data_IF_655290462175
#
_entry.id   IF_655290462175
#
_cell.length_a   1.000
_cell.length_b   1.000
_cell.length_c   1.000
_cell.angle_alpha   90.00
_cell.angle_beta   90.00
_cell.angle_gamma   90.00
#
_symmetry.space_group_name_H-M   'P 1'
#
loop_
_entity.id
_entity.type
_entity.pdbx_description
1 polymer ?
#
# COMPACT_ATOMS: atom_id res chain seq x y z
N UNK A 1 28.53 50.46 52.12
CA UNK A 1 28.27 49.60 51.34
C UNK A 1 28.34 49.21 50.41
N UNK A 2 29.20 49.50 49.62
CA UNK A 2 29.46 49.83 48.02
C UNK A 2 28.47 48.58 46.88
N UNK A 3 27.95 49.02 46.34
CA UNK A 3 27.86 47.94 45.00
C UNK A 3 27.63 48.59 43.78
N UNK A 4 28.69 48.54 42.56
CA UNK A 4 29.10 48.45 41.44
C UNK A 4 27.95 48.32 40.60
N UNK A 5 28.13 49.39 39.26
CA UNK A 5 27.50 49.76 38.00
C UNK A 5 27.78 49.23 36.94
N UNK A 6 27.02 48.69 36.40
CA UNK A 6 27.03 48.49 34.29
C UNK A 6 27.34 46.76 33.06
N UNK A 7 26.20 46.90 32.74
CA UNK A 7 25.85 46.95 31.36
C UNK A 7 26.25 45.32 31.00
N UNK A 8 25.21 45.00 29.64
CA UNK A 8 25.66 44.01 29.07
C UNK A 8 24.41 43.10 28.08
N UNK A 9 23.68 43.70 27.21
CA UNK A 9 22.12 43.47 26.39
C UNK A 9 22.36 42.30 25.65
N UNK A 10 21.44 42.13 25.27
CA UNK A 10 20.81 41.02 23.86
C UNK A 10 20.30 39.96 24.44
N UNK A 11 19.30 39.63 23.79
CA UNK A 11 18.17 39.16 22.70
C UNK A 11 16.94 38.94 22.70
N UNK A 12 16.16 39.72 21.92
CA UNK A 12 14.85 39.24 21.32
C UNK A 12 14.02 38.67 21.93
N UNK A 13 12.61 39.64 22.17
CA UNK A 13 11.25 39.57 21.90
C UNK A 13 10.87 38.86 20.85
N UNK A 14 9.94 37.49 21.34
CA UNK A 14 9.06 36.70 20.49
C UNK A 14 7.72 37.02 20.96
N UNK A 15 7.04 38.10 20.37
CA UNK A 15 5.45 38.17 20.05
C UNK A 15 4.74 36.74 19.67
N UNK A 16 4.00 36.22 20.41
CA UNK A 16 3.52 35.11 19.78
C UNK A 16 2.07 35.50 19.23
N UNK A 17 2.15 36.45 17.94
CA UNK A 17 1.60 36.57 17.10
C UNK A 17 0.71 35.54 16.65
N UNK A 18 -0.86 35.04 17.32
CA UNK A 18 -1.67 34.05 16.65
C UNK A 18 -2.33 34.61 15.56
N UNK A 19 -2.29 34.30 14.03
CA UNK A 19 -2.82 34.75 13.18
C UNK A 19 -3.99 33.80 13.38
N UNK A 20 -5.06 34.13 13.61
CA UNK A 20 -6.78 34.80 13.18
C UNK A 20 -7.03 33.39 12.17
N UNK A 21 -7.80 32.69 13.16
CA UNK A 21 -8.60 31.95 11.91
C UNK A 21 -10.25 33.06 11.70
N UNK A 22 -9.75 32.77 10.75
CA UNK A 22 -10.69 33.74 9.92
C UNK A 22 -11.24 33.38 8.74
N UNK A 23 -12.11 32.09 8.49
CA UNK A 23 -13.52 31.67 7.66
C UNK A 23 -12.54 31.71 5.88
N UNK A 24 -12.77 30.65 5.25
CA UNK A 24 -13.76 30.34 4.47
C UNK A 24 -13.53 29.02 4.27
N UNK A 25 -15.20 28.19 4.65
CA UNK A 25 -15.66 27.27 4.05
C UNK A 25 -16.56 26.99 4.85
N UNK A 26 -18.19 27.78 4.77
CA UNK A 26 -19.50 27.23 5.37
C UNK A 26 -20.07 26.27 5.01
N UNK A 27 -19.35 25.04 4.86
CA UNK A 27 -20.41 23.71 4.36
C UNK A 27 -19.24 22.18 4.79
N UNK A 28 -19.21 21.85 5.69
CA UNK A 28 -19.30 20.56 6.29
C UNK A 28 -19.65 20.69 7.85
N UNK A 29 -20.94 20.13 8.46
CA UNK A 29 -21.60 19.55 9.29
C UNK A 29 -21.34 18.06 9.55
N UNK A 30 -20.49 17.86 8.77
CA UNK A 30 -19.52 16.44 8.83
C UNK A 30 -18.82 16.32 9.18
N UNK A 31 -18.49 15.95 10.75
CA UNK A 31 -17.25 15.73 11.57
C UNK A 31 -16.48 14.47 10.54
N UNK A 32 -16.34 14.42 9.22
CA UNK A 32 -15.27 13.62 8.83
C UNK A 32 -13.98 14.82 8.12
N UNK A 33 -12.98 13.19 7.78
CA UNK A 33 -11.83 14.07 6.51
C UNK A 33 -12.00 13.31 5.16
N UNK A 34 -11.85 12.93 4.57
CA UNK A 34 -12.09 12.51 3.09
C UNK A 34 -10.16 12.57 2.53
N UNK A 35 -9.89 11.64 2.47
CA UNK A 35 -8.45 11.74 1.18
C UNK A 35 -8.44 10.72 0.45
N UNK A 36 -7.73 11.04 -0.44
CA UNK A 36 -7.26 10.44 -1.76
C UNK A 36 -5.84 10.31 -1.87
N UNK A 37 -5.54 9.44 -2.44
CA UNK A 37 -4.29 9.30 -2.76
C UNK A 37 -3.18 8.89 -1.43
N UNK A 38 -3.80 7.79 -0.53
CA UNK A 38 -2.84 7.91 0.97
C UNK A 38 -2.43 6.43 0.69
N UNK A 39 -0.97 6.02 1.44
CA UNK A 39 -0.44 4.84 1.03
C UNK A 39 -0.94 4.02 2.64
N UNK A 40 -0.73 2.81 2.74
CA UNK A 40 -0.77 1.71 3.75
C UNK A 40 0.31 2.14 4.40
N UNK A 41 0.79 2.98 5.51
CA UNK A 41 2.41 2.09 5.82
C UNK A 41 2.49 1.00 6.63
N UNK A 42 1.46 0.83 7.70
CA UNK A 42 1.09 -0.29 8.55
C UNK A 42 0.17 -0.95 8.68
N UNK A 43 -0.52 -2.27 8.82
CA UNK A 43 -1.57 -2.64 9.44
C UNK A 43 -1.24 -3.75 10.59
N UNK A 44 -2.23 -3.39 11.63
CA UNK A 44 -2.15 -4.68 12.64
C UNK A 44 -3.86 -4.58 13.51
N UNK A 45 -4.16 -5.58 14.40
CA UNK A 45 -4.13 -6.17 14.62
C UNK A 45 -4.47 -6.16 16.46
N UNK A 46 -5.33 -5.60 17.66
CA UNK A 46 -5.53 -5.41 19.06
C UNK A 46 -6.19 -5.29 19.25
N UNK A 47 -6.43 -6.52 20.54
CA UNK A 47 -8.27 -6.75 20.99
C UNK A 47 -9.46 -6.72 19.95
N UNK A 48 -9.42 -7.46 19.02
CA UNK A 48 -10.73 -7.32 17.86
C UNK A 48 -10.89 -6.08 17.23
N UNK A 49 -9.94 -5.29 17.13
CA UNK A 49 -10.01 -3.42 16.65
C UNK A 49 -8.61 -4.11 15.69
N UNK A 50 -9.31 -3.28 14.26
CA UNK A 50 -7.96 -2.91 13.25
C UNK A 50 -7.15 -1.94 12.67
N UNK A 51 -5.69 -2.17 12.80
CA UNK A 51 -5.26 -0.23 12.96
C UNK A 51 -4.73 -0.43 11.86
N UNK A 52 -4.86 0.20 10.30
CA UNK A 52 -4.27 0.82 9.58
C UNK A 52 -3.88 2.44 8.94
N UNK A 53 -2.20 2.20 9.42
CA UNK A 53 -2.05 3.53 9.55
C UNK A 53 -1.80 3.87 7.91
N UNK A 54 -1.93 5.24 7.78
CA UNK A 54 -1.67 5.69 5.89
C UNK A 54 -1.08 6.85 6.37
N UNK A 55 -0.15 7.46 5.02
CA UNK A 55 0.15 8.53 4.62
C UNK A 55 -0.37 9.33 3.84
N UNK A 56 -0.71 10.31 3.68
CA UNK A 56 -1.31 10.78 2.69
C UNK A 56 -0.94 12.42 2.09
N UNK A 57 -1.09 13.30 1.45
CA UNK A 57 -0.20 14.32 1.20
C UNK A 57 -1.30 15.30 1.40
N UNK A 58 -0.95 15.95 1.84
CA UNK A 58 -1.83 17.78 2.32
C UNK A 58 -0.79 18.59 1.44
N UNK A 59 -2.10 19.79 1.12
CA UNK A 59 -1.49 20.65 0.32
C UNK A 59 -1.36 22.08 1.35
N UNK A 60 -0.09 22.48 1.33
CA UNK A 60 0.00 23.50 2.46
C UNK A 60 -0.06 24.93 1.71
N UNK A 61 -0.16 26.34 2.63
CA UNK A 61 -0.65 27.57 1.96
C UNK A 61 -0.10 27.92 1.28
N UNK A 62 1.53 27.22 0.84
CA UNK A 62 2.90 27.73 -0.05
C UNK A 62 2.80 26.60 -0.87
N UNK A 63 1.94 26.05 -1.68
CA UNK A 63 2.07 25.11 -2.92
C UNK A 63 3.41 24.29 -2.20
N UNK A 64 3.58 24.18 -1.04
CA UNK A 64 4.27 22.60 -0.60
C UNK A 64 3.56 21.78 0.10
N UNK A 65 3.91 20.84 -0.33
CA UNK A 65 2.70 19.62 -0.01
C UNK A 65 3.59 18.90 1.17
N UNK A 66 2.69 18.52 2.57
CA UNK A 66 3.26 18.12 3.25
C UNK A 66 2.50 16.63 3.71
N UNK A 67 3.26 15.61 3.86
CA UNK A 67 2.92 13.99 3.92
C UNK A 67 2.46 13.99 5.67
N UNK A 68 0.94 13.62 5.64
CA UNK A 68 0.36 13.39 7.49
C UNK A 68 0.43 12.03 7.46
N UNK A 69 0.23 11.53 8.47
CA UNK A 69 0.19 10.25 8.72
C UNK A 69 -0.91 9.89 9.93
N UNK A 70 -1.94 9.04 9.93
CA UNK A 70 -2.79 8.86 10.64
C UNK A 70 -2.82 7.58 10.68
N UNK A 71 -2.76 6.85 12.18
CA UNK A 71 -3.94 5.33 12.09
C UNK A 71 -5.48 5.22 12.62
N UNK A 72 -5.92 4.19 11.37
CA UNK A 72 -6.97 4.35 11.29
C UNK A 72 -8.07 3.48 11.97
N UNK A 73 -8.86 3.24 13.04
CA UNK A 73 -8.96 2.48 13.73
C UNK A 73 -10.61 1.75 13.04
N UNK A 74 -10.22 0.51 12.61
CA UNK A 74 -11.58 0.14 11.69
C UNK A 74 -12.06 -0.74 12.76
N UNK A 75 -13.36 -1.55 12.32
CA UNK A 75 -14.95 -1.86 13.15
C UNK A 75 -15.45 -2.54 12.54
N UNK A 76 -16.49 -3.16 12.52
CA UNK A 76 -17.07 -4.03 11.87
C UNK A 76 -18.25 -3.32 11.12
N UNK A 77 -18.83 -1.53 11.34
CA UNK A 77 -18.69 -1.08 10.38
C UNK A 77 -18.17 -0.33 9.45
N UNK A 78 -16.47 -0.84 9.20
CA UNK A 78 -15.73 0.76 8.08
C UNK A 78 -16.02 -0.67 7.13
N UNK A 79 -16.33 0.13 5.96
CA UNK A 79 -16.86 -0.22 4.93
C UNK A 79 -15.22 -0.12 3.99
N UNK A 80 -14.78 -1.35 3.75
CA UNK A 80 -13.88 -2.10 2.99
C UNK A 80 -13.79 -2.39 1.65
N UNK A 81 -13.57 -1.90 0.71
CA UNK A 81 -13.35 -1.81 -0.75
C UNK A 81 -12.38 -2.03 -1.88
N UNK A 82 -11.98 -3.31 -2.45
CA UNK A 82 -11.26 -2.96 -3.38
C UNK A 82 -10.97 -2.01 -5.01
N UNK A 83 -10.51 -2.02 -5.58
CA UNK A 83 -10.37 -1.23 -7.06
C UNK A 83 -12.01 -1.31 -7.41
N UNK A 84 -12.57 -1.97 -7.57
CA UNK A 84 -13.58 -2.71 -8.31
C UNK A 84 -14.74 -2.66 -7.64
N UNK A 85 -14.62 -2.25 -6.56
CA UNK A 85 -15.93 -1.68 -5.65
C UNK A 85 -16.53 -2.69 -4.72
N UNK A 86 -15.62 -4.14 -5.04
CA UNK A 86 -16.24 -5.44 -4.37
C UNK A 86 -15.97 -5.28 -2.83
N UNK A 87 -16.54 -5.36 -1.37
CA UNK A 87 -16.48 -5.58 -0.60
C UNK A 87 -15.23 -6.41 -0.06
N UNK A 88 -14.60 -6.22 0.85
CA UNK A 88 -13.28 -6.84 1.38
C UNK A 88 -13.16 -6.76 2.73
N UNK A 89 -12.48 -7.57 3.12
CA UNK A 89 -11.76 -7.17 4.64
C UNK A 89 -10.42 -6.66 4.78
N UNK A 90 -10.25 -6.57 6.17
CA UNK A 90 -9.06 -6.23 6.74
C UNK A 90 -7.55 -7.03 6.54
N UNK A 91 -7.91 -8.25 6.27
CA UNK A 91 -7.05 -9.29 5.79
C UNK A 91 -6.21 -8.92 3.92
N UNK A 92 -7.41 -8.38 3.57
CA UNK A 92 -7.30 -8.40 2.21
C UNK A 92 -6.41 -6.77 1.56
N UNK A 93 -6.32 -5.96 2.71
CA UNK A 93 -5.40 -4.69 2.66
C UNK A 93 -4.04 -5.31 2.92
N UNK A 94 -2.85 -4.37 2.63
CA UNK A 94 -1.83 -4.90 2.56
C UNK A 94 -0.84 -3.16 2.66
N UNK A 95 0.40 -3.71 3.40
CA UNK A 95 1.36 -1.94 3.41
C UNK A 95 1.73 -2.20 2.16
N UNK A 96 2.01 -0.12 1.32
CA UNK A 96 1.75 -0.32 0.12
C UNK A 96 0.74 0.26 -0.99
N UNK A 97 -0.45 -0.11 -0.17
CA UNK A 97 -1.75 -0.09 -1.10
C UNK A 97 -1.87 1.49 -0.87
N UNK A 98 -2.54 1.63 -2.13
CA UNK A 98 -2.77 3.64 -2.49
C UNK A 98 -4.38 3.02 -2.04
N UNK A 99 -4.98 3.94 -1.25
CA UNK A 99 -6.44 4.06 -0.64
C UNK A 99 -6.91 5.17 -0.65
N UNK A 100 -8.37 5.32 -1.00
CA UNK A 100 -8.99 6.80 -0.57
C UNK A 100 -9.97 6.47 0.43
N UNK A 101 -9.17 7.34 1.51
CA UNK A 101 -10.12 6.82 3.00
C UNK A 101 -10.96 8.00 3.47
N UNK A 102 -11.90 7.52 4.31
CA UNK A 102 -13.21 8.60 5.12
C UNK A 102 -12.78 8.22 6.33
N UNK A 103 -12.94 9.26 7.32
CA UNK A 103 -12.89 8.50 8.84
C UNK A 103 -12.96 10.17 9.69
N UNK A 104 -13.24 9.80 11.09
CA UNK A 104 -13.65 10.87 11.68
C UNK A 104 -11.97 12.21 11.75
N UNK A 105 -13.35 13.68 12.31
CA UNK A 105 -12.11 14.62 12.37
C UNK A 105 -12.01 14.83 13.59
N UNK A 106 -12.82 13.47 14.64
CA UNK A 106 -12.32 13.96 16.00
C UNK A 106 -11.10 12.88 16.38
N UNK A 107 -9.70 12.46 16.40
CA UNK A 107 -8.77 12.67 16.62
C UNK A 107 -8.07 12.48 17.96
N UNK A 108 -7.30 11.18 18.17
CA UNK A 108 -6.38 10.93 19.55
C UNK A 108 -5.00 12.43 19.56
N UNK A 109 -4.52 12.51 20.71
CA UNK A 109 -3.52 13.63 20.90
C UNK A 109 -2.32 12.30 20.77
N UNK A 110 -2.30 11.34 20.08
CA UNK A 110 -1.11 10.41 20.02
C UNK A 110 -0.43 10.63 18.81
N UNK A 111 0.89 9.63 18.35
CA UNK A 111 1.72 10.01 17.46
C UNK A 111 1.63 8.58 16.95
N UNK A 112 1.35 8.43 15.92
CA UNK A 112 0.62 8.92 14.65
C UNK A 112 -0.80 9.52 15.78
N UNK A 113 -1.54 10.31 15.30
CA UNK A 113 -2.99 10.53 16.09
C UNK A 113 -3.93 9.78 15.00
N UNK A 114 -4.44 9.02 15.91
CA UNK A 114 -5.78 7.72 15.61
C UNK A 114 -7.33 8.20 15.69
N UNK A 115 -7.83 8.06 14.31
CA UNK A 115 -9.42 8.04 14.34
C UNK A 115 -9.97 6.88 14.10
N UNK A 116 -11.50 6.98 13.87
CA UNK A 116 -12.25 6.19 13.77
C UNK A 116 -12.53 6.35 11.98
N UNK A 117 -12.49 4.62 10.96
CA UNK A 117 -12.50 5.16 9.91
C UNK A 117 -13.79 4.82 9.78
N UNK A 118 -14.94 4.99 8.72
CA UNK A 118 -15.90 5.27 8.11
C UNK A 118 -15.77 4.11 6.50
N UNK A 119 -14.59 4.58 6.31
CA UNK A 119 -14.74 3.73 4.62
C UNK A 119 -12.74 3.91 4.26
N UNK A 120 -12.32 2.37 3.95
CA UNK A 120 -11.41 2.39 2.97
C UNK A 120 -11.51 1.83 1.35
N UNK A 121 -11.30 2.47 0.45
CA UNK A 121 -11.13 1.64 -0.38
C UNK A 121 -9.90 1.89 -1.19
N UNK A 122 -9.44 0.81 -1.80
CA UNK A 122 -8.10 0.68 -2.49
C UNK A 122 -8.30 1.21 -4.28
N UNK A 123 -7.57 2.43 -4.25
CA UNK A 123 -7.76 2.62 -5.76
C UNK A 123 -6.67 2.16 -6.51
N UNK A 124 -5.28 1.90 -6.00
CA UNK A 124 -4.32 0.98 -6.52
C UNK A 124 -3.85 -0.07 -5.85
N UNK A 125 -3.65 -1.48 -6.02
CA UNK A 125 -2.66 -2.28 -5.03
C UNK A 125 -1.74 -1.50 -5.33
N UNK A 126 -0.79 -2.24 -4.13
CA UNK A 126 0.66 -1.96 -3.63
C UNK A 126 1.19 -2.65 -4.82
N UNK A 127 1.98 -1.43 -6.00
CA UNK A 127 2.58 -2.41 -6.72
C UNK A 127 3.88 -2.44 -6.23
N UNK A 128 4.19 -3.03 -5.31
CA UNK A 128 5.29 -3.88 -4.91
C UNK A 128 5.35 -4.94 -5.18
N UNK A 129 6.23 -4.82 -6.34
CA UNK A 129 6.23 -6.35 -6.54
C UNK A 129 8.14 -6.96 -6.68
N UNK A 130 8.01 -8.25 -6.41
CA UNK A 130 9.23 -8.85 -5.79
C UNK A 130 9.62 -9.52 -7.37
N UNK A 131 10.80 -9.38 -7.50
CA UNK A 131 11.78 -10.40 -8.72
C UNK A 131 12.33 -11.64 -8.18
N UNK A 132 12.06 -12.33 -9.00
CA UNK A 132 12.43 -13.80 -8.79
C UNK A 132 12.86 -14.38 -10.17
N UNK A 133 13.68 -15.59 -9.79
CA UNK A 133 14.01 -16.74 -11.06
C UNK A 133 13.05 -17.69 -10.72
N UNK A 134 12.93 -18.70 -11.67
CA UNK A 134 12.21 -19.82 -11.21
C UNK A 134 12.53 -21.14 -12.30
N UNK A 135 12.79 -22.40 -12.22
CA UNK A 135 12.42 -23.10 -13.38
C UNK A 135 11.16 -23.56 -13.56
N UNK A 136 10.30 -23.58 -14.57
CA UNK A 136 9.54 -24.02 -14.87
C UNK A 136 9.32 -25.06 -15.06
N UNK A 137 8.31 -25.56 -13.56
CA UNK A 137 7.50 -26.75 -13.79
C UNK A 137 6.37 -27.02 -14.89
N UNK A 138 5.68 -26.10 -14.84
CA UNK A 138 4.20 -26.65 -15.97
C UNK A 138 3.80 -25.56 -15.94
N UNK A 139 3.20 -25.59 -17.27
CA UNK A 139 2.11 -24.10 -17.89
C UNK A 139 1.11 -25.01 -18.06
N UNK A 140 0.04 -23.87 -17.22
CA UNK A 140 -1.82 -24.37 -17.86
C UNK A 140 -2.05 -23.12 -18.50
N UNK A 141 -2.87 -23.50 -19.66
CA UNK A 141 -3.44 -22.57 -20.41
C UNK A 141 -4.49 -22.41 -21.27
N UNK A 142 -5.19 -23.53 -20.18
CA UNK A 142 -6.85 -24.03 -21.06
C UNK A 142 -7.49 -24.19 -20.14
N UNK A 143 -8.86 -24.17 -20.44
CA UNK A 143 -9.57 -23.91 -19.59
C UNK A 143 -10.61 -22.46 -18.58
N UNK A 144 -9.88 -22.00 -19.00
CA UNK A 144 -10.22 -20.58 -18.12
C UNK A 144 -9.20 -20.28 -17.18
N UNK A 145 -8.01 -20.98 -16.31
CA UNK A 145 -7.59 -20.44 -15.55
C UNK A 145 -6.14 -20.57 -15.97
N UNK A 146 -5.10 -19.90 -16.61
CA UNK A 146 -3.72 -19.46 -16.71
C UNK A 146 -2.69 -19.49 -15.52
N UNK A 147 -1.96 -20.71 -15.55
CA UNK A 147 -1.17 -20.49 -14.24
C UNK A 147 0.71 -21.18 -15.01
N UNK A 148 1.70 -20.61 -14.16
CA UNK A 148 2.91 -20.69 -14.53
C UNK A 148 3.34 -21.60 -12.83
N UNK A 149 4.32 -22.30 -12.83
CA UNK A 149 4.16 -23.25 -11.38
C UNK A 149 5.76 -23.15 -11.93
N UNK A 150 6.89 -22.90 -10.67
CA UNK A 150 7.93 -23.14 -10.65
C UNK A 150 8.48 -23.66 -9.63
N UNK A 151 9.64 -23.81 -9.75
CA UNK A 151 10.42 -24.79 -8.29
C UNK A 151 11.40 -25.67 -8.70
N UNK A 152 11.53 -26.38 -7.82
CA UNK A 152 12.44 -27.84 -8.28
C UNK A 152 10.97 -28.84 -7.87
N UNK A 153 11.17 -30.35 -8.97
CA UNK A 153 9.89 -30.81 -9.06
C UNK A 153 10.08 -31.74 -7.65
N UNK A 154 10.92 -31.93 -6.97
CA UNK A 154 11.13 -33.04 -5.69
C UNK A 154 10.87 -32.39 -4.48
N UNK A 155 10.41 -30.58 -4.29
CA UNK A 155 10.48 -30.02 -3.13
C UNK A 155 9.43 -28.91 -3.33
N UNK A 156 8.31 -29.82 -2.88
CA UNK A 156 6.86 -28.85 -3.14
C UNK A 156 7.04 -27.36 -1.88
N UNK A 157 7.71 -27.30 -1.40
CA UNK A 157 8.06 -26.06 -0.46
C UNK A 157 8.94 -24.80 -0.99
N UNK A 158 9.98 -25.75 -2.39
CA UNK A 158 10.48 -24.41 -3.26
C UNK A 158 9.63 -24.00 -4.15
N UNK A 159 8.35 -24.62 -4.45
CA UNK A 159 7.41 -24.38 -5.62
C UNK A 159 6.19 -22.80 -5.33
N UNK A 160 5.79 -22.36 -6.56
CA UNK A 160 5.75 -21.02 -6.40
C UNK A 160 4.80 -21.13 -7.43
N UNK A 161 3.11 -21.19 -7.65
CA UNK A 161 2.24 -20.84 -8.70
C UNK A 161 1.87 -19.40 -8.66
N UNK A 162 1.79 -18.86 -9.87
CA UNK A 162 1.62 -17.71 -10.40
C UNK A 162 0.23 -17.77 -11.66
N UNK A 163 -0.53 -17.06 -11.10
CA UNK A 163 -1.74 -16.94 -11.51
C UNK A 163 -1.49 -15.68 -12.82
N UNK A 164 -1.81 -15.92 -13.88
CA UNK A 164 -1.63 -15.03 -15.19
C UNK A 164 -2.62 -14.76 -15.78
N UNK A 165 -2.81 -13.65 -16.03
CA UNK A 165 -3.95 -12.26 -16.34
C UNK A 165 -3.51 -12.00 -17.50
N UNK A 166 -4.92 -11.32 -18.34
CA UNK A 166 -4.43 -10.28 -19.62
C UNK A 166 -3.51 -9.27 -19.21
N UNK A 167 -3.34 -8.56 -17.83
CA UNK A 167 -2.49 -7.56 -17.69
C UNK A 167 -1.26 -7.89 -17.62
N UNK A 168 -0.91 -9.34 -17.59
CA UNK A 168 0.63 -9.99 -17.09
C UNK A 168 1.73 -10.00 -18.51
N UNK A 169 2.64 -9.28 -18.44
CA UNK A 169 3.59 -9.15 -19.58
C UNK A 169 4.47 -10.62 -19.79
N UNK A 170 4.38 -11.06 -21.28
CA UNK A 170 5.13 -12.91 -21.04
C UNK A 170 6.24 -12.37 -22.59
N UNK A 171 7.20 -12.54 -21.68
CA UNK A 171 8.33 -12.03 -22.82
C UNK A 171 9.09 -12.90 -23.14
N UNK A 172 9.68 -13.22 -24.72
CA UNK A 172 11.36 -14.28 -24.66
C UNK A 172 11.94 -13.61 -23.68
N UNK A 173 13.73 -14.20 -24.49
CA UNK A 173 14.42 -13.75 -23.93
C UNK A 173 14.95 -12.23 -24.82
N UNK A 174 14.90 -12.13 -25.88
CA UNK A 174 14.98 -10.94 -26.51
C UNK A 174 13.56 -9.50 -26.00
N UNK A 175 13.29 -10.10 -25.32
CA UNK A 175 12.19 -8.69 -24.77
C UNK A 175 10.84 -8.99 -25.41
N UNK A 176 10.50 -10.02 -26.48
CA UNK A 176 9.53 -9.63 -27.40
C UNK A 176 8.07 -10.38 -27.05
N UNK A 177 7.69 -9.90 -26.82
CA UNK A 177 6.13 -10.28 -26.59
C UNK A 177 5.76 -11.86 -27.07
N UNK A 178 5.69 -12.79 -26.33
CA UNK A 178 5.11 -14.12 -26.58
C UNK A 178 3.64 -14.71 -25.43
N UNK A 179 2.93 -15.76 -26.00
CA UNK A 179 2.08 -16.23 -25.78
C UNK A 179 2.16 -17.03 -24.31
N UNK A 180 1.58 -17.40 -23.14
CA UNK A 180 2.15 -18.39 -22.39
C UNK A 180 2.57 -19.37 -22.56
N UNK A 181 1.76 -20.06 -23.70
CA UNK A 181 1.69 -21.42 -24.24
C UNK A 181 3.44 -22.04 -24.99
N UNK A 182 3.79 -20.83 -25.29
CA UNK A 182 5.25 -20.70 -25.61
C UNK A 182 6.55 -20.52 -24.62
N UNK A 183 6.00 -20.81 -23.35
CA UNK A 183 7.07 -20.98 -22.41
C UNK A 183 6.98 -22.59 -21.96
N UNK A 184 7.54 -23.02 -21.59
CA UNK A 184 7.53 -25.02 -21.61
C UNK A 184 8.68 -25.29 -20.54
N UNK A 185 8.16 -26.17 -19.90
CA UNK A 185 8.84 -26.79 -18.48
C UNK A 185 10.13 -27.16 -18.56
N UNK A 186 10.85 -27.11 -17.84
CA UNK A 186 12.66 -27.04 -17.73
C UNK A 186 13.04 -25.82 -18.25
N UNK A 187 12.53 -24.50 -18.85
CA UNK A 187 13.01 -23.05 -19.18
C UNK A 187 13.44 -22.72 -17.97
N UNK A 188 14.03 -21.69 -17.59
CA UNK A 188 14.37 -20.75 -16.66
C UNK A 188 13.61 -19.13 -16.97
N UNK A 189 13.05 -18.58 -16.51
CA UNK A 189 12.00 -17.19 -16.14
C UNK A 189 12.57 -16.76 -14.94
N UNK A 190 12.80 -15.04 -15.57
CA UNK A 190 12.76 -14.04 -14.57
C UNK A 190 11.42 -13.37 -14.62
N UNK A 191 10.92 -13.60 -13.10
CA UNK A 191 9.04 -12.75 -12.53
C UNK A 191 9.39 -12.31 -12.15
N UNK A 192 8.68 -11.12 -12.26
CA UNK A 192 8.43 -9.44 -11.13
C UNK A 192 6.99 -10.12 -11.27
N UNK A 193 6.38 -10.52 -9.77
CA UNK A 193 5.29 -10.63 -8.98
C UNK A 193 4.70 -9.28 -7.79
N UNK A 194 3.17 -9.65 -7.92
CA UNK A 194 2.96 -8.96 -6.79
C UNK A 194 4.19 -9.75 -4.98
N UNK A 195 4.27 -8.86 -4.46
CA UNK A 195 4.97 -9.30 -3.30
C UNK A 195 3.54 -10.18 -2.64
N UNK A 196 2.52 -10.01 -2.68
CA UNK A 196 1.68 -10.95 -1.60
C UNK A 196 1.47 -12.36 -2.50
N UNK A 197 1.28 -13.52 -1.69
CA UNK A 197 0.84 -14.84 -1.72
C UNK A 197 -0.07 -15.39 -1.17
N UNK A 198 -0.71 -16.40 -1.06
CA UNK A 198 -1.86 -17.23 -0.54
C UNK A 198 -0.48 -18.07 0.71
N UNK A 199 -1.51 -18.37 1.76
CA UNK A 199 -0.87 -19.18 2.40
C UNK A 199 -1.39 -20.35 2.56
N UNK A 200 -0.89 -21.17 1.29
CA UNK A 200 -0.58 -22.59 0.67
C UNK A 200 0.18 -23.03 0.44
N UNK A 201 0.54 -24.50 0.24
CA UNK A 201 1.14 -24.90 0.11
C UNK A 201 0.77 -25.87 -1.72
N UNK A 202 1.90 -25.40 -2.82
CA UNK A 202 2.29 -24.36 -3.37
C UNK A 202 1.93 -22.85 -2.83
N UNK A 203 2.64 -22.08 -2.05
CA UNK A 203 1.45 -20.59 -2.12
C UNK A 203 1.60 -19.75 -3.59
N UNK A 204 0.42 -18.92 -3.52
CA UNK A 204 -0.32 -18.88 -4.62
C UNK A 204 -0.02 -16.97 -4.93
N UNK A 205 0.42 -16.41 -6.13
CA UNK A 205 0.42 -15.14 -6.35
C UNK A 205 -0.17 -14.25 -7.55
N UNK A 206 0.15 -13.71 -8.07
CA UNK A 206 0.03 -12.84 -9.48
C UNK A 206 1.22 -12.38 -9.91
N UNK A 207 1.30 -12.93 -11.01
CA UNK A 207 2.63 -12.48 -11.65
C UNK A 207 2.21 -10.95 -12.90
N UNK A 208 2.88 -10.02 -12.74
CA UNK A 208 3.19 -8.71 -13.45
C UNK A 208 3.96 -9.10 -14.96
N UNK A 209 5.28 -9.50 -14.38
CA UNK A 209 6.30 -10.26 -15.96
C UNK A 209 6.82 -11.41 -15.41
N UNK A 210 6.56 -11.77 -16.75
CA UNK A 210 7.74 -13.32 -16.89
C UNK A 210 8.75 -13.30 -18.49
N UNK A 211 9.46 -12.69 -18.00
CA UNK A 211 10.76 -12.99 -19.06
C UNK A 211 11.29 -14.54 -19.00
N UNK A 212 11.40 -15.14 -20.09
CA UNK A 212 12.47 -16.50 -20.37
C UNK A 212 13.83 -16.14 -20.59
N UNK A 213 14.61 -16.65 -19.94
CA UNK A 213 16.16 -16.29 -19.90
C UNK A 213 16.98 -17.19 -20.06
N UNK A 214 16.65 -18.43 -20.02
CA UNK A 214 17.10 -19.36 -20.38
C UNK A 214 16.04 -20.91 -21.29
N UNK A 215 17.28 -21.83 -21.76
CA UNK A 215 16.33 -22.93 -22.43
C UNK A 215 16.80 -24.03 -21.89
#
# INVERSE_FOLDING_TARGET
MNREITLGSNHAEFESNSPSAERNNMGDRNNTISVDDAVIQSISRRQGSGYVTIQYPVSGRNTMTHIQVVTLITSRNTRMRDQFGNPIGLRDLREGMVVSARFSSMMTRSQPPQSRAFSIMVVQENESSIIEEGRVLEVESSRGFNYLLTGQEDNIYSQVRYTITNATLIRDRRGNPIPLRSIRPGQLVRIERASFQTMSIPPQTTALTVQVISS
#
